data_IF_396297063051
#
_entry.id   IF_396297063051
#
_cell.length_a   1.000
_cell.length_b   1.000
_cell.length_c   1.000
_cell.angle_alpha   90.00
_cell.angle_beta   90.00
_cell.angle_gamma   90.00
#
_symmetry.space_group_name_H-M   'P 1'
#
loop_
_entity.id
_entity.type
_entity.pdbx_description
1 polymer ?
#
# COMPACT_ATOMS: atom_id res chain seq x y z
N UNK A 1 -20.41 6.73 -32.34
CA UNK A 1 -20.47 7.93 -31.30
C UNK A 1 -19.07 7.81 -30.83
N UNK A 2 -17.79 8.59 -31.66
CA UNK A 2 -16.36 8.29 -31.18
C UNK A 2 -15.66 9.09 -30.05
N UNK A 3 -14.85 8.17 -29.50
CA UNK A 3 -14.39 8.64 -28.23
C UNK A 3 -12.66 10.21 -27.99
N UNK A 4 -13.59 10.93 -29.49
CA UNK A 4 -12.35 11.78 -29.07
C UNK A 4 -12.78 12.96 -28.76
N UNK A 5 -14.07 13.30 -28.22
CA UNK A 5 -14.35 14.64 -27.95
C UNK A 5 -14.09 14.88 -26.41
N UNK A 6 -12.93 14.18 -25.19
CA UNK A 6 -12.76 14.57 -24.11
C UNK A 6 -11.34 14.91 -24.11
N UNK A 7 -10.36 15.22 -25.34
CA UNK A 7 -9.15 15.19 -25.84
C UNK A 7 -8.95 16.75 -24.87
N UNK A 8 -8.45 17.18 -24.07
CA UNK A 8 -8.28 18.37 -23.23
C UNK A 8 -7.15 19.30 -24.03
N UNK A 9 -8.09 20.44 -24.15
CA UNK A 9 -7.57 21.66 -25.26
C UNK A 9 -6.65 22.13 -24.39
N UNK A 10 -4.71 21.56 -24.37
CA UNK A 10 -4.06 22.75 -23.82
C UNK A 10 -3.84 23.74 -24.16
N UNK A 11 -3.94 23.95 -25.09
CA UNK A 11 -3.89 25.30 -26.38
C UNK A 11 -4.77 26.32 -25.42
N UNK A 12 -5.89 25.74 -25.59
CA UNK A 12 -6.94 27.13 -24.76
C UNK A 12 -6.42 27.26 -23.31
N UNK A 13 -6.40 26.54 -22.73
CA UNK A 13 -5.76 26.86 -21.26
C UNK A 13 -4.41 27.25 -21.13
N UNK A 14 -3.51 26.94 -21.83
CA UNK A 14 -2.21 28.11 -22.00
C UNK A 14 -2.48 29.22 -22.51
N UNK A 15 -3.41 29.49 -22.93
CA UNK A 15 -3.56 30.92 -23.98
C UNK A 15 -4.23 32.12 -23.10
N UNK A 16 -5.02 31.16 -21.82
CA UNK A 16 -5.57 31.37 -20.78
C UNK A 16 -4.59 32.21 -19.32
N UNK A 17 -3.55 30.81 -18.69
CA UNK A 17 -2.84 31.57 -18.18
C UNK A 17 -1.20 32.44 -18.99
N UNK A 18 -1.07 32.72 -20.29
CA UNK A 18 -0.26 33.51 -20.65
C UNK A 18 -0.94 34.83 -21.55
N UNK A 19 -1.67 35.72 -20.55
CA UNK A 19 -2.09 36.49 -21.87
C UNK A 19 -1.28 37.70 -22.71
N UNK A 20 0.03 37.83 -22.48
CA UNK A 20 0.81 38.52 -22.57
C UNK A 20 1.47 38.20 -23.35
N UNK A 21 1.65 36.68 -24.17
CA UNK A 21 2.86 35.89 -24.87
C UNK A 21 3.62 36.55 -25.95
N UNK A 22 4.30 38.11 -26.02
CA UNK A 22 4.76 38.61 -26.64
C UNK A 22 5.86 39.16 -26.20
N UNK A 23 6.43 38.22 -25.22
CA UNK A 23 8.01 37.24 -25.19
C UNK A 23 8.50 36.74 -26.15
N UNK A 24 9.70 37.10 -26.30
CA UNK A 24 10.38 36.27 -27.24
C UNK A 24 10.89 34.67 -26.62
N UNK A 25 10.16 33.82 -26.98
CA UNK A 25 11.06 32.46 -26.93
C UNK A 25 12.23 32.60 -26.59
N UNK A 26 12.92 32.16 -25.21
CA UNK A 26 14.06 31.88 -25.06
C UNK A 26 14.55 30.28 -25.06
N UNK A 27 15.33 30.25 -25.84
CA UNK A 27 16.15 29.25 -26.17
C UNK A 27 16.60 28.82 -24.71
N UNK A 28 16.20 27.81 -23.70
CA UNK A 28 17.03 26.92 -22.42
C UNK A 28 17.81 26.12 -22.85
N UNK A 29 18.10 25.83 -24.17
CA UNK A 29 19.26 24.75 -24.08
C UNK A 29 19.90 25.63 -25.96
N UNK A 30 20.44 26.39 -25.72
CA UNK A 30 21.39 26.63 -27.03
C UNK A 30 22.21 26.08 -27.51
N UNK A 31 22.41 24.86 -28.43
CA UNK A 31 23.86 24.39 -28.63
C UNK A 31 24.83 25.37 -29.31
N UNK A 32 24.78 26.31 -29.92
CA UNK A 32 25.77 27.88 -29.74
C UNK A 32 26.36 28.60 -29.26
N UNK A 33 25.60 28.18 -27.55
CA UNK A 33 25.99 28.96 -26.63
C UNK A 33 27.45 28.09 -26.06
N UNK A 34 28.38 27.86 -26.31
CA UNK A 34 29.34 27.17 -25.67
C UNK A 34 29.38 27.75 -24.03
N UNK A 35 29.27 26.28 -23.06
CA UNK A 35 29.12 26.59 -21.53
C UNK A 35 30.03 27.23 -21.38
N UNK A 36 30.33 28.37 -21.63
CA UNK A 36 31.51 28.78 -20.78
C UNK A 36 30.97 29.55 -19.27
N UNK A 37 31.26 28.35 -18.49
CA UNK A 37 30.97 28.11 -16.84
C UNK A 37 31.08 29.66 -16.42
N UNK A 38 29.88 30.42 -16.45
CA UNK A 38 30.43 31.52 -15.79
C UNK A 38 31.04 31.65 -14.22
N UNK A 39 32.27 31.82 -14.21
CA UNK A 39 33.27 31.31 -13.18
C UNK A 39 32.60 32.77 -12.02
N UNK A 40 31.80 33.71 -12.54
CA UNK A 40 30.86 34.95 -11.41
C UNK A 40 29.12 34.60 -11.19
N UNK A 41 29.31 33.08 -11.44
CA UNK A 41 27.71 32.82 -10.73
C UNK A 41 27.80 32.58 -9.50
N UNK A 42 27.07 33.66 -9.06
CA UNK A 42 26.78 33.71 -7.37
C UNK A 42 26.16 31.67 -7.19
N UNK A 43 27.51 31.67 -6.24
CA UNK A 43 26.91 30.42 -5.72
C UNK A 43 25.45 30.74 -4.61
N UNK A 44 24.09 30.10 -5.32
CA UNK A 44 23.16 30.45 -3.86
C UNK A 44 23.20 28.82 -2.95
N UNK A 45 22.89 29.32 -1.70
CA UNK A 45 23.42 29.11 -0.56
C UNK A 45 22.71 27.49 -0.80
N UNK A 46 23.37 26.55 -0.40
CA UNK A 46 23.30 25.20 -0.82
C UNK A 46 21.76 24.21 0.16
N UNK A 47 22.25 25.15 2.32
CA UNK A 47 21.67 25.13 2.79
C UNK A 47 20.41 26.30 2.96
N UNK A 48 18.97 26.19 3.03
CA UNK A 48 17.84 27.61 2.81
C UNK A 48 18.37 28.00 4.20
N UNK A 49 17.79 29.49 3.97
CA UNK A 49 18.22 30.27 5.71
C UNK A 49 17.50 29.47 6.99
N UNK A 50 16.46 28.91 6.55
CA UNK A 50 15.71 28.77 7.83
C UNK A 50 16.60 27.49 8.27
N UNK A 51 17.14 26.45 7.22
CA UNK A 51 18.11 25.35 8.09
C UNK A 51 19.17 25.51 8.81
N UNK A 52 19.52 26.79 8.90
CA UNK A 52 21.04 27.32 9.46
C UNK A 52 20.63 27.91 10.62
N UNK A 53 19.70 28.37 10.98
CA UNK A 53 19.41 28.50 12.38
C UNK A 53 18.37 27.92 13.05
N UNK A 54 18.81 27.26 14.18
CA UNK A 54 18.13 26.84 15.52
C UNK A 54 16.10 27.45 15.12
N UNK A 55 16.37 28.29 15.82
CA UNK A 55 15.07 29.23 15.75
C UNK A 55 14.27 29.40 14.41
N UNK A 56 14.59 29.63 13.59
CA UNK A 56 14.28 29.36 12.18
C UNK A 56 13.76 28.12 11.61
N UNK A 57 14.76 26.77 11.88
CA UNK A 57 14.44 25.31 11.90
C UNK A 57 13.01 25.13 12.78
N UNK A 58 13.61 25.60 13.99
CA UNK A 58 11.55 24.75 14.75
C UNK A 58 10.29 25.64 14.44
N UNK A 59 10.37 26.83 13.77
CA UNK A 59 9.69 27.65 13.30
C UNK A 59 8.84 26.78 12.23
N UNK A 60 9.97 26.24 11.30
CA UNK A 60 9.53 25.57 10.04
C UNK A 60 8.85 24.65 10.50
N UNK A 61 9.61 23.55 11.62
CA UNK A 61 9.24 22.24 11.18
C UNK A 61 7.85 22.36 12.43
N UNK A 62 7.38 23.28 12.96
CA UNK A 62 6.37 23.71 13.49
C UNK A 62 5.03 24.39 12.72
N UNK A 63 5.36 24.64 11.78
CA UNK A 63 4.54 25.04 10.08
C UNK A 63 4.22 23.55 9.73
N UNK A 64 5.22 23.39 9.39
CA UNK A 64 5.55 21.54 8.37
C UNK A 64 4.49 20.49 9.24
N UNK A 65 4.37 20.51 10.14
CA UNK A 65 3.59 19.45 11.37
C UNK A 65 2.08 20.31 11.49
N UNK A 66 2.34 21.24 11.56
CA UNK A 66 0.51 22.13 11.74
C UNK A 66 -0.08 22.09 9.92
N UNK A 67 0.75 21.91 9.03
CA UNK A 67 0.13 21.76 7.83
C UNK A 67 -0.10 19.83 7.61
N UNK A 68 0.95 19.23 7.78
CA UNK A 68 0.54 17.80 7.82
C UNK A 68 -0.78 17.00 8.45
N UNK A 69 -0.28 17.91 9.73
CA UNK A 69 -1.43 17.50 10.89
C UNK A 69 -2.91 18.08 10.12
N UNK A 70 -3.29 18.87 9.66
CA UNK A 70 -4.45 19.77 8.80
C UNK A 70 -4.94 18.61 7.63
N UNK A 71 -3.83 18.42 6.60
CA UNK A 71 -3.87 17.40 5.75
C UNK A 71 -4.36 15.92 5.92
N UNK A 72 -3.74 15.54 7.02
CA UNK A 72 -4.00 13.88 7.46
C UNK A 72 -5.54 14.07 8.24
N UNK A 73 -5.49 15.00 9.24
CA UNK A 73 -7.04 15.49 9.80
C UNK A 73 -7.88 15.47 8.73
N UNK A 74 -7.97 16.53 7.44
CA UNK A 74 -8.73 16.27 6.36
C UNK A 74 -9.11 15.06 5.51
N UNK A 75 -7.96 14.34 5.73
CA UNK A 75 -8.37 12.79 4.77
C UNK A 75 -8.89 11.97 5.84
N UNK A 76 -8.48 11.88 7.14
CA UNK A 76 -8.96 11.25 8.01
C UNK A 76 -10.38 11.47 8.89
N UNK A 77 -11.22 12.60 8.38
CA UNK A 77 -12.27 12.62 8.72
C UNK A 77 -13.07 12.27 7.48
N UNK A 78 -12.91 12.26 6.09
CA UNK A 78 -13.24 11.98 5.29
C UNK A 78 -12.91 10.15 5.16
N UNK A 79 -11.82 9.57 5.36
CA UNK A 79 -11.65 8.22 5.28
C UNK A 79 -13.18 7.15 5.84
N UNK A 80 -14.24 7.44 7.03
CA UNK A 80 -14.38 6.75 7.64
C UNK A 80 -15.33 6.29 6.92
N UNK A 81 -15.66 6.79 5.63
CA UNK A 81 -17.31 6.28 4.62
C UNK A 81 -16.43 5.36 3.68
N UNK A 82 -15.16 5.21 3.44
CA UNK A 82 -14.92 4.75 2.49
C UNK A 82 -14.17 3.16 3.44
N UNK A 83 -13.83 3.53 4.82
CA UNK A 83 -13.74 2.15 5.53
C UNK A 83 -14.69 1.42 5.73
N UNK A 84 -16.29 2.03 6.06
CA UNK A 84 -17.80 1.43 6.68
C UNK A 84 -17.96 1.11 5.24
N UNK A 85 -17.69 1.39 3.99
CA UNK A 85 -17.86 0.71 2.83
C UNK A 85 -17.10 -0.28 2.58
N UNK A 86 -15.82 -0.20 2.79
CA UNK A 86 -14.81 -1.65 2.54
C UNK A 86 -15.01 -2.63 3.74
N UNK A 87 -15.24 -2.52 4.90
CA UNK A 87 -16.11 -3.07 6.10
C UNK A 87 -17.23 -3.99 5.43
N UNK A 88 -18.47 -2.55 5.27
CA UNK A 88 -19.79 -3.31 4.53
C UNK A 88 -19.22 -5.11 3.65
N UNK A 89 -18.36 -4.15 2.34
CA UNK A 89 -18.47 -5.59 0.93
C UNK A 89 -17.14 -6.01 1.96
N UNK A 90 -16.56 -6.31 2.96
CA UNK A 90 -15.63 -7.57 3.32
C UNK A 90 -16.69 -8.21 3.91
N UNK A 91 -17.34 -8.16 4.76
CA UNK A 91 -18.27 -8.79 5.08
C UNK A 91 -18.96 -9.66 4.16
N UNK A 92 -19.35 -8.91 3.47
CA UNK A 92 -19.76 -9.88 1.98
C UNK A 92 -19.58 -10.59 1.70
N UNK A 93 -18.30 -10.71 1.22
CA UNK A 93 -17.57 -11.26 0.35
C UNK A 93 -16.93 -12.47 1.83
N UNK A 94 -16.67 -12.01 2.93
CA UNK A 94 -16.10 -13.43 3.91
C UNK A 94 -17.85 -14.12 3.31
N UNK A 95 -19.22 -13.59 4.25
CA UNK A 95 -19.78 -14.69 3.82
C UNK A 95 -20.06 -15.66 2.72
N UNK A 96 -19.71 -14.99 1.28
CA UNK A 96 -19.57 -16.12 0.33
C UNK A 96 -18.55 -17.05 0.44
N UNK A 97 -17.47 -16.55 0.67
CA UNK A 97 -16.27 -17.21 0.96
C UNK A 97 -16.56 -18.43 2.11
N UNK A 98 -17.33 -18.43 2.79
CA UNK A 98 -17.47 -18.84 3.87
C UNK A 98 -18.80 -19.86 3.78
N UNK A 99 -20.00 -19.33 2.90
CA UNK A 99 -20.27 -20.44 2.74
C UNK A 99 -20.38 -21.44 1.33
N UNK A 100 -19.69 -20.92 0.75
CA UNK A 100 -19.17 -21.50 -0.34
C UNK A 100 -18.24 -22.86 -0.16
N UNK A 101 -17.18 -22.46 0.99
CA UNK A 101 -16.16 -23.07 1.45
C UNK A 101 -17.30 -24.51 2.43
N UNK A 102 -18.12 -23.79 3.33
CA UNK A 102 -19.01 -24.82 3.99
C UNK A 102 -19.52 -25.88 2.88
N UNK A 103 -20.16 -25.44 1.94
CA UNK A 103 -21.40 -26.00 0.75
C UNK A 103 -19.71 -27.55 0.35
N UNK A 104 -18.44 -26.80 -0.22
CA UNK A 104 -17.63 -27.60 -0.84
C UNK A 104 -17.17 -28.77 0.42
N UNK A 105 -16.87 -28.22 1.97
CA UNK A 105 -16.84 -29.35 2.92
C UNK A 105 -18.13 -30.16 3.63
N UNK A 106 -19.09 -29.73 3.21
CA UNK A 106 -20.08 -30.55 3.32
C UNK A 106 -20.60 -31.67 2.12
N UNK A 107 -19.99 -31.14 1.39
CA UNK A 107 -20.68 -32.14 -0.07
C UNK A 107 -21.77 -31.85 -0.43
N UNK A 108 -22.04 -30.57 -0.41
CA UNK A 108 -24.23 -30.32 0.08
C UNK A 108 -24.20 -30.46 -1.79
N UNK A 109 -23.28 -30.43 -2.42
CA UNK A 109 -23.72 -30.50 -3.88
C UNK A 109 -24.13 -31.78 -4.36
N UNK A 110 -24.00 -32.71 -3.46
CA UNK A 110 -24.35 -34.32 -3.83
C UNK A 110 -25.49 -34.26 -3.16
N UNK A 111 -26.30 -33.36 -2.36
CA UNK A 111 -27.50 -33.54 -1.93
C UNK A 111 -28.89 -33.89 -2.63
N UNK A 112 -28.76 -33.30 -4.01
CA UNK A 112 -29.87 -34.04 -4.86
C UNK A 112 -29.70 -35.46 -5.33
N UNK A 113 -28.55 -36.35 -5.36
CA UNK A 113 -28.64 -37.45 -6.07
C UNK A 113 -28.79 -38.55 -4.64
N UNK A 114 -28.77 -38.20 -3.39
CA UNK A 114 -29.02 -38.46 -2.50
C UNK A 114 -30.31 -38.53 -2.49
N UNK A 115 -31.34 -37.52 -2.51
CA UNK A 115 -32.54 -36.92 -2.38
C UNK A 115 -33.30 -37.95 -3.66
N UNK A 116 -33.13 -38.62 -4.53
CA UNK A 116 -33.31 -39.37 -5.43
C UNK A 116 -33.28 -41.06 -5.09
N UNK A 117 -32.38 -41.27 -4.55
CA UNK A 117 -32.16 -42.43 -3.65
C UNK A 117 -33.06 -42.91 -3.08
N UNK A 118 -33.62 -42.16 -2.15
CA UNK A 118 -34.38 -41.97 -1.07
C UNK A 118 -35.94 -41.86 -1.75
N UNK A 119 -36.38 -40.94 -2.63
CA UNK A 119 -37.18 -41.11 -3.60
C UNK A 119 -37.49 -42.24 -3.81
N UNK A 120 -36.76 -43.26 -4.58
CA UNK A 120 -36.66 -44.54 -4.70
C UNK A 120 -36.53 -45.67 -3.64
N UNK A 121 -36.71 -45.79 -2.74
CA UNK A 121 -36.71 -46.12 -1.59
C UNK A 121 -35.37 -47.16 -1.58
N UNK A 122 -34.31 -46.69 -2.59
CA UNK A 122 -33.60 -47.65 -2.77
C UNK A 122 -32.53 -47.52 -1.53
N UNK A 123 -32.68 -48.36 -0.55
CA UNK A 123 -31.60 -48.07 1.30
C UNK A 123 -30.01 -48.40 0.78
N UNK A 124 -29.67 -49.00 -0.13
CA UNK A 124 -28.66 -49.75 -0.68
C UNK A 124 -27.15 -48.90 -1.06
N UNK A 125 -28.20 -48.16 -2.10
CA UNK A 125 -27.98 -46.97 -3.08
C UNK A 125 -27.60 -45.85 -1.87
N UNK A 126 -28.06 -45.49 -1.20
CA UNK A 126 -28.25 -44.41 -0.24
C UNK A 126 -27.35 -44.63 0.40
N UNK A 127 -26.82 -46.01 1.67
CA UNK A 127 -25.79 -46.30 2.35
C UNK A 127 -24.56 -46.07 1.72
N UNK A 128 -24.05 -46.35 0.46
CA UNK A 128 -23.57 -46.42 -0.58
C UNK A 128 -22.83 -44.76 -0.43
N UNK A 129 -23.94 -44.03 -1.19
CA UNK A 129 -23.00 -42.49 -1.57
C UNK A 129 -23.31 -41.84 -0.17
N UNK A 130 -23.65 -42.22 1.03
CA UNK A 130 -23.25 -42.15 2.60
C UNK A 130 -22.52 -42.10 2.93
N UNK A 131 -21.75 -43.05 2.39
CA UNK A 131 -19.96 -43.47 2.78
C UNK A 131 -19.11 -43.11 2.52
N UNK A 132 -19.52 -42.69 0.86
CA UNK A 132 -18.43 -41.88 0.14
C UNK A 132 -18.59 -39.89 0.36
N UNK A 133 -19.94 -39.88 1.16
CA UNK A 133 -19.59 -38.18 1.38
C UNK A 133 -19.04 -38.37 2.96
N UNK A 134 -18.95 -39.31 3.42
CA UNK A 134 -18.41 -39.37 4.90
C UNK A 134 -16.96 -39.24 4.31
N UNK A 135 -16.64 -40.17 3.61
CA UNK A 135 -14.97 -40.33 3.86
C UNK A 135 -14.65 -38.65 2.73
N UNK A 136 -15.19 -38.03 2.13
CA UNK A 136 -15.19 -36.67 1.19
C UNK A 136 -14.75 -35.66 2.50
N UNK A 137 -15.88 -35.71 3.18
CA UNK A 137 -16.58 -34.46 4.51
C UNK A 137 -15.04 -34.56 5.29
N UNK A 138 -15.07 -35.87 5.52
CA UNK A 138 -13.71 -35.65 6.23
C UNK A 138 -12.23 -35.51 6.34
N UNK A 139 -12.13 -35.63 4.58
CA UNK A 139 -10.77 -35.36 4.02
C UNK A 139 -10.84 -34.26 4.48
N UNK A 140 -12.38 -33.68 3.38
CA UNK A 140 -11.78 -31.72 2.92
C UNK A 140 -11.99 -31.31 4.40
N UNK A 141 -12.63 -31.72 5.27
CA UNK A 141 -12.52 -30.79 7.08
C UNK A 141 -11.08 -30.93 7.41
N UNK A 142 -10.70 -32.04 7.25
CA UNK A 142 -8.91 -31.94 7.60
C UNK A 142 -7.95 -30.58 6.61
N UNK A 143 -9.14 -30.83 5.67
CA UNK A 143 -7.84 -30.10 4.67
C UNK A 143 -8.57 -28.52 4.76
N UNK A 144 -9.52 -28.44 5.06
CA UNK A 144 -10.41 -26.88 5.77
C UNK A 144 -9.37 -26.18 7.37
N UNK A 145 -9.65 -27.24 7.92
CA UNK A 145 -8.90 -27.16 9.28
C UNK A 145 -7.62 -26.70 9.25
N UNK A 146 -6.64 -27.70 8.48
CA UNK A 146 -5.17 -27.25 7.97
C UNK A 146 -5.09 -25.75 7.71
N UNK A 147 -5.93 -25.23 6.65
CA UNK A 147 -6.06 -24.09 5.88
C UNK A 147 -6.40 -22.92 6.81
N UNK A 148 -7.16 -23.40 8.04
CA UNK A 148 -7.74 -21.86 9.11
C UNK A 148 -6.35 -22.11 9.86
N UNK A 149 -5.25 -22.92 10.12
CA UNK A 149 -4.82 -22.52 10.89
C UNK A 149 -3.37 -21.97 10.40
N UNK A 150 -2.93 -22.22 8.91
CA UNK A 150 -2.20 -21.76 8.62
C UNK A 150 -2.23 -20.39 8.00
N UNK A 151 -3.61 -19.37 7.90
CA UNK A 151 -4.12 -18.40 8.05
C UNK A 151 -3.85 -18.08 8.88
N UNK A 152 -4.23 -18.38 10.37
CA UNK A 152 -4.21 -17.73 11.77
C UNK A 152 -3.04 -17.89 12.30
N UNK A 153 -2.26 -18.98 11.69
CA UNK A 153 -0.73 -19.49 12.07
C UNK A 153 0.22 -18.03 11.50
N UNK A 154 0.06 -17.85 10.40
CA UNK A 154 0.99 -16.85 9.39
C UNK A 154 1.01 -15.26 9.98
N UNK A 155 0.00 -15.33 10.62
CA UNK A 155 -0.38 -13.82 11.30
C UNK A 155 0.23 -13.85 12.74
N UNK A 156 0.63 -14.91 13.17
CA UNK A 156 1.53 -14.81 14.67
C UNK A 156 2.66 -14.95 14.61
N UNK A 157 3.50 -15.48 13.11
CA UNK A 157 4.90 -15.54 12.94
C UNK A 157 5.17 -14.07 12.64
N UNK A 158 4.48 -13.24 11.39
CA UNK A 158 4.71 -11.76 11.37
C UNK A 158 4.66 -10.80 12.83
N UNK A 159 4.27 -10.92 13.68
CA UNK A 159 4.83 -10.45 14.94
C UNK A 159 5.40 -10.35 16.00
N UNK A 160 6.04 -11.61 15.41
CA UNK A 160 7.40 -11.92 16.01
C UNK A 160 8.76 -11.25 15.73
N UNK A 161 9.02 -11.17 14.28
CA UNK A 161 9.92 -10.64 13.00
C UNK A 161 10.14 -8.83 13.15
N UNK A 162 9.27 -8.38 13.91
CA UNK A 162 9.15 -7.05 13.62
C UNK A 162 9.77 -6.15 15.15
N UNK A 163 10.33 -6.67 16.22
CA UNK A 163 10.87 -7.04 17.80
C UNK A 163 12.34 -7.80 17.44
N UNK A 164 13.44 -7.05 17.19
CA UNK A 164 14.47 -7.28 17.28
C UNK A 164 15.59 -7.38 16.43
N UNK A 165 15.99 -5.91 16.45
CA UNK A 165 17.56 -5.74 15.69
C UNK A 165 18.35 -4.10 16.11
N UNK A 166 17.83 -3.46 16.91
CA UNK A 166 18.76 -2.10 17.32
C UNK A 166 20.02 -2.38 17.44
N UNK A 167 20.58 -1.91 16.47
CA UNK A 167 22.09 -1.77 16.26
C UNK A 167 22.99 -1.21 17.74
N UNK A 168 23.65 -2.48 18.26
CA UNK A 168 24.98 -1.68 19.89
C UNK A 168 25.48 -0.96 19.53
N UNK A 169 24.92 0.22 19.75
CA UNK A 169 26.38 1.14 19.65
C UNK A 169 27.88 0.78 20.34
N UNK A 170 28.96 0.64 19.81
CA UNK A 170 29.67 0.70 20.22
C UNK A 170 30.75 2.03 20.04
N UNK A 171 30.47 2.58 21.03
CA UNK A 171 31.04 4.11 20.90
C UNK A 171 32.38 3.98 21.55
N UNK A 172 33.78 3.97 21.88
CA UNK A 172 34.72 4.51 22.81
C UNK A 172 35.92 4.60 21.05
N UNK A 173 36.51 5.56 21.04
CA UNK A 173 37.28 6.43 21.62
C UNK A 173 38.68 6.38 20.90
N UNK A 174 39.89 7.01 20.42
CA UNK A 174 39.82 8.55 20.28
C UNK A 174 40.99 8.02 20.67
N UNK A 175 42.37 8.43 19.96
CA UNK A 175 43.72 8.30 20.69
C UNK A 175 44.35 8.77 19.29
N UNK A 176 44.36 9.78 18.53
CA UNK A 176 45.90 10.08 17.62
C UNK A 176 46.48 10.72 18.01
N UNK A 177 47.94 10.68 18.54
CA UNK A 177 48.68 11.47 18.89
C UNK A 177 50.10 12.27 17.25
N UNK A 178 49.79 13.33 17.69
CA UNK A 178 50.34 14.40 16.37
C UNK A 178 51.61 14.68 17.72
N UNK A 179 52.92 14.35 17.18
CA UNK A 179 53.92 14.52 17.84
C UNK A 179 54.24 15.93 17.06
N UNK A 180 54.92 16.94 17.38
CA UNK A 180 55.32 17.72 17.40
C UNK A 180 56.90 17.84 17.44
N UNK A 181 57.47 18.63 16.29
CA UNK A 181 59.24 18.27 16.39
C UNK A 181 59.59 19.84 16.80
N UNK A 182 60.34 20.04 18.26
CA UNK A 182 61.32 20.72 18.22
C UNK A 182 62.63 21.54 17.61
N UNK A 183 62.57 22.37 16.90
CA UNK A 183 63.14 22.98 15.77
C UNK A 183 63.06 24.30 15.41
#
# INVERSE_FOLDING_TARGET
MTSEDSRIDWDAYEAELHPDQAAPDVAVDDPALSFDHPRTARREPILPAWARSRAAFTSQVSWAFQHLTHATGYHLARSPIYAGKLAAYSLVGLGRSVFGAGRWVFDLEGAPVRHVAVRREDAAEYLKLSAQRDSRVRLRGFVALGATIALGGWSRHRRRAGLGSGPRGGGCGGGVRVDRPLG
#
